data_IF_879979544457
#
_entry.id   IF_879979544457
#
_cell.length_a   1.000
_cell.length_b   1.000
_cell.length_c   1.000
_cell.angle_alpha   90.00
_cell.angle_beta   90.00
_cell.angle_gamma   90.00
#
_symmetry.space_group_name_H-M   'P 1'
#
loop_
_entity.id
_entity.type
_entity.pdbx_description
1 polymer ?
#
# COMPACT_ATOMS: atom_id res chain seq x y z
N UNK A 1 44.94 41.34 7.98
CA UNK A 1 45.36 39.16 7.66
C UNK A 1 44.48 38.94 8.01
N UNK A 2 43.37 38.31 6.91
CA UNK A 2 42.31 37.15 6.99
C UNK A 2 42.53 35.97 6.36
N UNK A 3 42.90 35.18 7.58
CA UNK A 3 43.08 33.72 6.91
C UNK A 3 41.12 32.86 6.31
N UNK A 4 41.43 33.03 4.99
CA UNK A 4 40.03 31.93 3.99
C UNK A 4 40.57 30.98 4.67
N UNK A 5 39.45 30.12 5.30
CA UNK A 5 39.63 28.45 5.47
C UNK A 5 39.11 27.68 4.35
N UNK A 6 40.05 26.97 3.72
CA UNK A 6 39.08 26.09 2.52
C UNK A 6 38.62 25.06 3.08
N UNK A 7 37.06 24.70 2.77
CA UNK A 7 36.87 23.20 3.10
C UNK A 7 37.08 22.35 1.95
N UNK A 8 37.46 21.39 2.52
CA UNK A 8 37.98 20.45 1.29
C UNK A 8 36.65 19.60 0.87
N UNK A 9 36.11 19.08 -0.15
CA UNK A 9 35.17 18.62 -0.48
C UNK A 9 35.66 17.07 -0.89
N UNK A 10 35.02 15.73 0.18
CA UNK A 10 35.67 14.92 -0.59
C UNK A 10 34.48 14.25 -1.68
N UNK A 11 35.32 13.67 -2.83
CA UNK A 11 34.91 13.30 -3.72
C UNK A 11 34.62 11.74 -3.41
N UNK A 12 33.17 11.43 -3.92
CA UNK A 12 32.92 10.28 -3.99
C UNK A 12 33.41 9.20 -5.13
N UNK A 13 33.20 7.78 -4.74
CA UNK A 13 33.30 6.74 -5.60
C UNK A 13 32.70 5.94 -5.23
N UNK A 14 31.42 5.29 -6.17
CA UNK A 14 31.36 4.04 -6.47
C UNK A 14 31.17 3.46 -7.81
N UNK A 15 31.46 2.88 -8.72
CA UNK A 15 31.13 1.18 -8.61
C UNK A 15 31.82 -0.25 -8.83
N UNK A 16 31.30 -1.23 -8.30
CA UNK A 16 30.42 -1.87 -9.79
C UNK A 16 29.04 -3.18 -8.62
N UNK A 17 28.34 -3.34 -9.47
CA UNK A 17 27.58 -4.43 -8.92
C UNK A 17 27.67 -5.44 -10.64
N UNK A 18 28.80 -6.43 -10.25
CA UNK A 18 29.25 -7.55 -11.45
C UNK A 18 27.72 -8.24 -11.55
N UNK A 19 27.11 -8.52 -12.50
CA UNK A 19 26.15 -9.30 -13.06
C UNK A 19 26.66 -10.68 -13.35
N UNK A 20 26.51 -11.70 -13.26
CA UNK A 20 26.02 -12.90 -13.74
C UNK A 20 25.34 -13.81 -12.99
N UNK A 21 24.20 -15.28 -13.13
CA UNK A 21 23.69 -15.55 -14.69
C UNK A 21 23.21 -17.16 -14.26
N UNK A 22 22.48 -17.32 -15.34
CA UNK A 22 21.79 -18.69 -15.32
C UNK A 22 21.62 -19.72 -14.22
N UNK A 23 20.17 -20.65 -14.20
CA UNK A 23 20.56 -21.89 -14.78
C UNK A 23 18.78 -22.14 -14.62
N UNK A 24 18.33 -22.79 -15.82
CA UNK A 24 16.81 -23.40 -15.86
C UNK A 24 17.00 -24.99 -15.60
N UNK A 25 16.65 -25.84 -15.25
CA UNK A 25 16.16 -26.88 -15.22
C UNK A 25 15.16 -27.26 -14.73
N UNK A 26 13.50 -27.40 -15.10
CA UNK A 26 13.04 -28.99 -16.17
C UNK A 26 12.87 -29.75 -15.25
N UNK A 27 11.50 -29.83 -15.06
CA UNK A 27 11.11 -31.29 -14.72
C UNK A 27 9.70 -31.44 -14.82
N UNK A 28 9.33 -31.47 -16.33
CA UNK A 28 7.94 -32.36 -17.04
C UNK A 28 7.84 -33.89 -16.31
N UNK A 29 6.98 -33.93 -15.58
CA UNK A 29 6.38 -35.43 -15.13
C UNK A 29 5.25 -35.74 -15.27
N UNK A 30 5.01 -35.98 -16.29
CA UNK A 30 4.26 -36.47 -17.15
C UNK A 30 3.80 -38.39 -16.38
N UNK A 31 2.77 -38.46 -15.77
CA UNK A 31 2.31 -39.40 -15.34
C UNK A 31 1.03 -39.50 -15.93
N UNK A 32 0.71 -40.49 -17.30
CA UNK A 32 -0.34 -40.93 -18.37
C UNK A 32 -1.07 -42.31 -17.32
N UNK A 33 -2.38 -42.41 -17.85
CA UNK A 33 -3.35 -43.28 -17.82
C UNK A 33 -3.32 -44.25 -16.64
N UNK A 34 -4.70 -44.63 -15.92
CA UNK A 34 -5.58 -45.14 -16.26
C UNK A 34 -7.14 -45.13 -15.86
N UNK A 35 -7.84 -45.56 -17.06
CA UNK A 35 -8.97 -45.20 -17.35
C UNK A 35 -9.98 -46.65 -16.20
N UNK A 36 -10.99 -46.50 -15.58
CA UNK A 36 -12.41 -47.54 -14.97
C UNK A 36 -13.47 -46.78 -15.00
N UNK A 37 -14.21 -47.18 -15.90
CA UNK A 37 -15.63 -46.92 -16.22
C UNK A 37 -16.33 -47.74 -15.62
N UNK A 38 -17.22 -47.11 -14.47
CA UNK A 38 -18.25 -47.91 -14.30
C UNK A 38 -19.35 -46.99 -13.87
N UNK A 39 -20.33 -46.90 -14.33
CA UNK A 39 -21.86 -46.76 -14.48
C UNK A 39 -22.64 -46.63 -12.56
N UNK A 40 -22.99 -45.32 -12.29
CA UNK A 40 -24.38 -45.24 -11.43
C UNK A 40 -24.32 -43.79 -11.41
N UNK A 41 -25.90 -43.31 -12.10
CA UNK A 41 -26.99 -42.46 -11.96
C UNK A 41 -27.31 -42.63 -10.92
N UNK A 42 -27.30 -41.84 -9.65
CA UNK A 42 -28.30 -40.73 -9.53
C UNK A 42 -28.42 -39.27 -9.45
N UNK A 43 -29.21 -38.67 -9.58
CA UNK A 43 -30.11 -37.14 -9.28
C UNK A 43 -29.32 -36.02 -8.52
N UNK A 44 -29.15 -34.64 -9.21
CA UNK A 44 -29.31 -33.87 -8.84
C UNK A 44 -28.58 -32.97 -7.70
N UNK A 45 -27.22 -32.81 -7.78
CA UNK A 45 -26.98 -31.43 -6.80
C UNK A 45 -26.20 -30.26 -7.48
N UNK A 46 -26.85 -29.18 -7.17
CA UNK A 46 -26.72 -27.95 -7.71
C UNK A 46 -24.84 -27.99 -7.32
N UNK A 47 -23.66 -28.35 -8.06
CA UNK A 47 -22.53 -28.33 -7.68
C UNK A 47 -22.09 -26.46 -8.61
N UNK A 48 -22.53 -25.36 -7.48
CA UNK A 48 -21.97 -24.41 -7.21
C UNK A 48 -20.59 -24.41 -7.02
N UNK A 49 -19.86 -24.12 -8.68
CA UNK A 49 -18.61 -23.92 -8.46
C UNK A 49 -18.13 -22.73 -7.19
N UNK A 50 -17.02 -23.45 -5.88
CA UNK A 50 -16.54 -22.58 -5.43
C UNK A 50 -16.07 -21.47 -6.11
N UNK A 51 -16.22 -20.40 -6.34
CA UNK A 51 -15.80 -19.13 -7.00
C UNK A 51 -14.33 -19.06 -5.78
N UNK A 52 -13.60 -19.15 -6.32
CA UNK A 52 -12.21 -18.91 -5.69
C UNK A 52 -12.16 -17.50 -5.31
N UNK A 53 -12.53 -17.73 -3.83
CA UNK A 53 -12.43 -16.15 -2.44
C UNK A 53 -10.74 -16.31 -2.66
N UNK A 54 -9.95 -15.76 -3.45
CA UNK A 54 -8.83 -15.52 -3.07
C UNK A 54 -8.80 -14.78 -1.91
N UNK A 55 -8.42 -15.56 -1.22
CA UNK A 55 -8.45 -15.32 0.38
C UNK A 55 -7.25 -14.64 0.52
N UNK A 56 -7.58 -13.17 0.28
CA UNK A 56 -6.35 -12.68 0.70
C UNK A 56 -6.82 -11.78 2.05
N UNK A 57 -6.48 -12.53 3.02
CA UNK A 57 -6.95 -11.96 4.37
C UNK A 57 -6.15 -10.53 4.88
N UNK A 58 -6.65 -9.71 4.26
CA UNK A 58 -6.27 -7.98 4.84
C UNK A 58 -6.12 -7.86 5.96
N UNK A 59 -4.85 -7.64 5.97
CA UNK A 59 -4.21 -7.29 7.20
C UNK A 59 -4.75 -6.25 8.17
N UNK A 60 -5.09 -5.77 9.38
CA UNK A 60 -5.23 -4.68 9.93
C UNK A 60 -3.79 -4.40 10.22
N UNK A 61 -3.78 -2.45 10.01
CA UNK A 61 -2.85 -1.61 10.12
C UNK A 61 -2.39 -1.59 11.10
N UNK A 62 -1.78 -2.54 12.09
CA UNK A 62 -1.26 -2.92 12.93
C UNK A 62 -0.26 -1.56 13.79
N UNK A 63 0.16 -1.57 12.76
CA UNK A 63 1.12 -0.10 12.78
C UNK A 63 0.94 1.39 13.01
N UNK A 64 -0.43 1.95 12.78
CA UNK A 64 -1.03 3.46 12.78
C UNK A 64 -0.94 3.41 13.98
N UNK A 65 -0.29 4.58 14.88
CA UNK A 65 -0.77 4.99 16.24
C UNK A 65 -1.98 5.97 16.11
N UNK A 66 -2.87 5.68 17.46
CA UNK A 66 -4.08 6.64 17.63
C UNK A 66 -3.34 8.46 17.27
N UNK A 67 -4.06 9.11 16.97
CA UNK A 67 -3.80 10.81 16.36
C UNK A 67 -3.22 10.35 15.00
N UNK A 68 -3.13 9.51 13.94
CA UNK A 68 -2.07 9.83 12.95
C UNK A 68 -2.64 9.21 11.89
N UNK A 69 -1.90 9.55 10.82
CA UNK A 69 -2.69 9.15 9.37
C UNK A 69 -0.62 8.36 9.38
N UNK A 70 -1.19 7.51 7.98
CA UNK A 70 0.09 6.37 8.24
C UNK A 70 0.12 6.07 6.81
N UNK A 71 1.49 6.04 5.94
CA UNK A 71 1.72 5.56 4.79
C UNK A 71 2.72 4.67 4.55
N UNK A 72 2.54 2.96 3.92
CA UNK A 72 4.01 2.05 3.74
C UNK A 72 4.31 2.32 2.48
N UNK A 73 5.28 1.82 2.52
CA UNK A 73 5.83 1.97 0.86
C UNK A 73 5.59 0.83 0.56
N UNK A 74 5.20 -0.49 1.24
CA UNK A 74 4.80 -1.81 0.41
C UNK A 74 3.12 -2.15 0.75
N UNK A 75 2.71 -3.07 -0.15
CA UNK A 75 1.40 -3.15 0.46
C UNK A 75 1.11 -4.15 1.61
N UNK A 76 0.05 -4.44 2.03
CA UNK A 76 -0.49 -5.05 3.32
C UNK A 76 -0.05 -4.17 4.57
N UNK A 77 0.81 -2.97 4.50
CA UNK A 77 1.00 -2.28 5.89
C UNK A 77 2.22 -2.82 6.09
N UNK A 78 3.52 -3.65 5.06
CA UNK A 78 4.63 -3.82 5.02
C UNK A 78 5.17 -3.08 5.00
N UNK A 79 6.38 -2.92 6.39
CA UNK A 79 7.78 -1.82 6.50
C UNK A 79 7.29 -1.16 7.74
N UNK A 80 8.00 0.18 7.56
CA UNK A 80 7.71 1.17 8.98
C UNK A 80 6.97 2.11 7.85
N UNK A 81 5.92 2.55 8.71
CA UNK A 81 5.45 3.64 8.25
C UNK A 81 5.90 5.22 8.16
N UNK A 82 5.47 5.76 7.44
CA UNK A 82 5.61 7.20 7.50
C UNK A 82 4.32 7.54 8.42
N UNK A 83 4.10 8.36 9.15
CA UNK A 83 3.31 9.20 10.01
C UNK A 83 3.44 10.25 10.32
N UNK A 84 1.91 10.73 10.28
CA UNK A 84 2.08 12.16 10.92
C UNK A 84 0.62 12.52 11.81
N UNK A 85 0.97 13.39 12.64
CA UNK A 85 -0.12 13.85 13.71
C UNK A 85 -0.79 15.40 12.70
N UNK A 86 0.24 16.23 12.68
CA UNK A 86 0.15 17.34 11.96
C UNK A 86 -1.04 17.94 10.82
N UNK A 87 -1.62 19.17 11.70
CA UNK A 87 -3.32 18.82 10.89
C UNK A 87 -3.08 19.20 9.05
N UNK A 88 -2.19 19.65 9.15
CA UNK A 88 -1.91 19.22 7.12
C UNK A 88 -0.19 18.83 7.55
N UNK A 89 0.40 17.65 6.36
CA UNK A 89 2.02 17.56 6.15
C UNK A 89 1.62 17.34 4.84
N UNK A 90 2.95 17.57 4.41
CA UNK A 90 3.48 17.30 2.54
C UNK A 90 4.10 15.98 3.36
N UNK A 91 3.84 14.48 2.11
CA UNK A 91 4.80 13.51 2.36
C UNK A 91 5.90 13.79 2.45
N UNK A 92 6.85 13.59 3.48
CA UNK A 92 8.39 13.64 3.31
C UNK A 92 8.87 12.65 2.57
N UNK A 93 10.11 12.60 2.43
CA UNK A 93 11.59 11.78 2.31
C UNK A 93 11.10 11.22 0.95
N UNK A 94 11.51 9.98 1.01
CA UNK A 94 11.19 8.47 0.11
C UNK A 94 9.69 8.14 0.32
N UNK A 95 9.13 8.90 0.70
CA UNK A 95 7.57 8.31 0.16
C UNK A 95 6.33 8.82 0.04
N UNK A 96 7.00 10.06 -0.33
CA UNK A 96 6.51 11.19 -1.32
C UNK A 96 6.49 10.70 -2.47
N UNK A 97 5.23 10.67 -3.49
CA UNK A 97 4.51 9.48 -4.24
C UNK A 97 5.20 8.40 -4.10
N UNK A 98 5.53 7.33 -3.33
CA UNK A 98 6.12 6.05 -3.38
C UNK A 98 5.38 5.53 -2.19
N UNK A 99 3.82 5.38 -2.24
CA UNK A 99 2.98 4.55 -1.11
C UNK A 99 2.55 3.62 -1.47
N UNK A 100 1.93 2.45 -0.84
CA UNK A 100 1.63 1.23 -1.44
C UNK A 100 0.22 0.84 -0.67
N UNK A 101 0.43 1.38 0.44
CA UNK A 101 -1.10 0.94 1.62
C UNK A 101 -0.77 2.53 2.76
N UNK A 102 -2.41 2.35 2.70
CA UNK A 102 -2.48 3.40 3.86
C UNK A 102 -3.47 3.56 5.11
N UNK A 103 -3.71 4.15 6.57
CA UNK A 103 -4.32 3.98 7.00
C UNK A 103 -4.68 4.88 8.00
N UNK A 104 -5.64 5.51 8.45
CA UNK A 104 -6.13 6.91 9.19
C UNK A 104 -6.71 6.17 10.87
N UNK A 105 -5.98 6.56 11.73
CA UNK A 105 -5.90 6.73 13.12
C UNK A 105 -6.04 7.87 13.86
N UNK A 106 -6.60 8.98 12.68
CA UNK A 106 -6.57 10.62 13.00
C UNK A 106 -7.37 10.82 14.41
N UNK A 107 -6.52 11.88 14.38
CA UNK A 107 -7.53 12.99 15.91
C UNK A 107 -9.12 13.19 15.55
N UNK A 108 -8.77 13.62 14.18
CA UNK A 108 -10.45 14.05 13.82
C UNK A 108 -11.11 13.13 12.83
N UNK A 109 -12.51 13.03 12.37
CA UNK A 109 -12.89 11.59 11.88
C UNK A 109 -12.39 11.71 10.30
N UNK A 110 -12.05 12.67 9.88
CA UNK A 110 -11.71 12.19 8.51
C UNK A 110 -10.57 12.73 8.10
N UNK A 111 -9.68 12.02 7.02
CA UNK A 111 -8.34 12.00 6.69
C UNK A 111 -8.14 12.11 5.35
N UNK A 112 -7.88 13.41 4.29
CA UNK A 112 -7.64 13.02 3.26
C UNK A 112 -6.23 12.97 2.55
N UNK A 113 -6.08 12.41 1.60
CA UNK A 113 -5.28 12.19 0.86
C UNK A 113 -4.88 12.93 -0.45
N UNK A 114 -3.80 13.81 -0.77
CA UNK A 114 -3.93 14.18 -1.72
C UNK A 114 -2.64 14.07 -3.02
N UNK A 115 -2.90 14.25 -4.39
CA UNK A 115 -1.78 13.42 -4.76
C UNK A 115 -0.67 14.65 -4.83
N UNK A 116 -0.89 16.14 -4.92
CA UNK A 116 0.06 16.86 -4.81
C UNK A 116 0.58 17.33 -3.37
N UNK A 117 1.76 17.92 -3.31
CA UNK A 117 2.08 18.29 -1.77
C UNK A 117 1.71 19.33 -1.22
N UNK A 118 0.63 19.97 -1.67
CA UNK A 118 0.04 21.25 -1.40
C UNK A 118 -1.55 20.88 -1.05
N UNK A 119 -1.58 20.24 -0.86
CA UNK A 119 -2.88 19.71 -0.18
C UNK A 119 -4.10 20.30 -1.41
N UNK A 120 -3.58 20.39 -2.67
CA UNK A 120 -4.22 20.37 -4.01
C UNK A 120 -4.51 19.21 -4.86
N UNK A 121 -5.33 18.84 -5.72
CA UNK A 121 -4.76 17.96 -6.66
C UNK A 121 -6.38 17.02 -6.15
N UNK A 122 -6.38 16.13 -6.50
CA UNK A 122 -7.05 14.70 -6.69
C UNK A 122 -7.45 14.50 -5.27
N UNK A 123 -8.11 13.40 -4.49
CA UNK A 123 -7.57 13.06 -3.06
C UNK A 123 -9.39 11.94 -3.23
N UNK A 124 -8.66 11.17 -1.86
CA UNK A 124 -9.66 10.34 -1.32
C UNK A 124 -9.58 10.54 0.36
N UNK A 125 -10.20 9.95 1.03
CA UNK A 125 -10.31 9.70 2.59
C UNK A 125 -10.68 8.85 3.22
N UNK A 126 -9.79 8.59 4.04
CA UNK A 126 -9.98 7.37 5.10
C UNK A 126 -10.45 8.16 6.35
N UNK A 127 -11.67 7.13 6.90
CA UNK A 127 -11.78 7.71 8.18
C UNK A 127 -10.92 7.41 9.40
N UNK A 128 -11.36 8.02 10.59
CA UNK A 128 -10.37 7.93 11.59
C UNK A 128 -10.57 6.38 12.29
N UNK A 129 -10.01 5.74 12.61
CA UNK A 129 -10.09 3.93 13.08
C UNK A 129 -10.94 4.39 14.43
N UNK A 130 -10.22 5.30 15.50
CA UNK A 130 -10.67 5.56 16.86
C UNK A 130 -12.03 6.59 16.73
N UNK A 131 -12.34 7.25 15.58
CA UNK A 131 -13.07 7.84 15.83
C UNK A 131 -14.61 7.57 14.98
N UNK A 132 -14.54 6.94 13.96
CA UNK A 132 -15.52 6.39 13.05
C UNK A 132 -15.67 4.75 13.33
N UNK A 133 -14.40 4.26 13.11
CA UNK A 133 -14.48 2.55 13.64
C UNK A 133 -14.81 2.08 11.77
N UNK A 134 -14.70 2.31 10.72
CA UNK A 134 -14.86 2.09 9.56
C UNK A 134 -14.27 3.02 8.51
N UNK A 135 -13.69 2.11 7.06
CA UNK A 135 -13.30 2.53 5.74
C UNK A 135 -11.70 3.52 6.83
N UNK A 136 -11.04 2.85 7.30
CA UNK A 136 -10.19 3.64 7.64
C UNK A 136 -8.75 3.22 7.57
N UNK A 137 -8.82 2.17 6.56
CA UNK A 137 -7.23 1.50 5.80
C UNK A 137 -7.82 1.47 4.92
N UNK A 138 -6.85 1.03 3.83
CA UNK A 138 -6.05 0.36 2.74
C UNK A 138 -5.10 -0.23 2.43
N UNK A 139 -5.12 -1.41 1.80
CA UNK A 139 -4.21 -2.35 2.23
C UNK A 139 -3.37 -2.54 0.56
N UNK A 140 -4.05 -1.71 0.09
CA UNK A 140 -3.95 -1.96 -1.77
C UNK A 140 -4.19 -0.95 -2.60
N UNK A 141 -3.58 0.48 -2.41
CA UNK A 141 -3.51 1.71 -3.05
C UNK A 141 -4.10 1.54 -4.62
N UNK A 142 -3.85 0.31 -5.12
CA UNK A 142 -3.75 0.13 -6.76
C UNK A 142 -5.41 0.41 -7.44
N UNK A 143 -5.87 -0.10 -6.21
CA UNK A 143 -7.51 -0.62 -6.86
C UNK A 143 -8.64 0.74 -6.13
N UNK A 144 -8.32 1.65 -5.88
CA UNK A 144 -8.80 2.77 -5.12
C UNK A 144 -8.54 2.79 -3.95
N UNK A 145 -9.13 3.70 -3.14
CA UNK A 145 -8.97 3.69 -1.84
C UNK A 145 -9.88 5.06 -0.68
N UNK A 146 -10.44 4.37 -0.45
CA UNK A 146 -11.57 5.11 0.75
C UNK A 146 -12.61 5.67 0.18
N UNK A 147 -12.65 6.89 0.28
CA UNK A 147 -13.90 7.53 -0.25
C UNK A 147 -13.77 9.16 -1.04
N UNK A 148 -14.61 9.51 -1.82
CA UNK A 148 -14.34 10.26 -2.25
C UNK A 148 -14.44 10.89 -4.06
N UNK A 149 -14.34 11.93 -4.12
CA UNK A 149 -14.35 11.86 -5.89
C UNK A 149 -13.43 10.99 -6.63
N UNK A 150 -12.32 10.69 -6.62
CA UNK A 150 -11.63 10.04 -7.21
C UNK A 150 -10.57 8.76 -6.33
N UNK A 151 -11.91 8.11 -5.07
CA UNK A 151 -11.40 7.16 -4.66
C UNK A 151 -11.30 5.87 -5.00
N UNK A 152 -11.79 6.21 -6.47
CA UNK A 152 -11.89 4.78 -7.21
C UNK A 152 -10.64 4.50 -8.28
N UNK A 153 -9.69 5.71 -8.59
CA UNK A 153 -8.67 6.12 -9.30
C UNK A 153 -7.04 4.94 -8.51
N UNK A 154 -6.23 4.76 -9.16
CA UNK A 154 -5.29 3.81 -9.12
C UNK A 154 -4.64 5.44 -8.24
N UNK A 155 -4.27 4.50 -6.78
CA UNK A 155 -3.93 5.64 -5.57
C UNK A 155 -2.10 5.30 -5.53
N UNK A 156 -1.71 3.75 -6.09
CA UNK A 156 -0.27 3.34 -5.35
C UNK A 156 0.43 4.66 -6.44
N UNK A 157 2.23 4.55 -5.69
CA UNK A 157 2.55 5.67 -5.25
C UNK A 157 2.42 7.33 -6.03
N UNK A 158 1.52 8.12 -5.32
CA UNK A 158 0.44 9.24 -5.87
C UNK A 158 0.52 10.10 -4.38
N UNK A 159 0.58 9.91 -3.37
CA UNK A 159 0.20 10.40 -2.40
C UNK A 159 1.34 11.65 -1.96
N UNK A 160 0.76 12.32 -2.53
CA UNK A 160 1.99 13.66 -2.02
C UNK A 160 1.87 14.64 -0.46
N UNK A 161 0.29 14.16 -0.26
CA UNK A 161 0.01 15.47 1.11
C UNK A 161 -1.70 15.10 2.05
N UNK A 162 -1.17 15.14 3.04
CA UNK A 162 -2.70 14.67 4.26
C UNK A 162 -2.65 16.01 5.11
N UNK A 163 -4.31 15.94 4.87
CA UNK A 163 -4.61 16.66 5.50
C UNK A 163 -5.97 16.01 6.64
N UNK A 164 -5.87 16.54 8.18
CA UNK A 164 -7.09 15.61 9.12
C UNK A 164 -8.52 16.85 9.32
N UNK A 165 -9.43 16.07 8.82
CA UNK A 165 -10.97 17.16 8.73
C UNK A 165 -11.67 16.47 9.57
N UNK A 166 -12.87 17.32 10.08
CA UNK A 166 -14.00 17.21 10.81
C UNK A 166 -13.53 16.89 12.20
N UNK A 167 -12.99 17.55 13.15
CA UNK A 167 -11.73 17.25 14.15
C UNK A 167 -12.68 18.04 15.61
N UNK A 168 -14.45 17.95 15.69
CA UNK A 168 -15.06 18.49 16.39
C UNK A 168 -15.80 17.01 17.27
#
# INVERSE_FOLDING_TARGET
MTLAAAVSMSLLAIPSATAVDDSLDDSLAVNAVEETTDDATPEAGDETLPSEDSGISVRQATGCPRGYACLWQYKDYRGYPWNTSSHRATVGGNLNNNSNSAAANGRCKKTYFYDNDDLTGHYFYLASQHRVGGNYQDPFLRNGAGKGPFAHENWENRIGSIKFDDCK
#
